data_IF_840459709910
#
_entry.id   IF_840459709910
#
_cell.length_a   1.000
_cell.length_b   1.000
_cell.length_c   1.000
_cell.angle_alpha   90.00
_cell.angle_beta   90.00
_cell.angle_gamma   90.00
#
_symmetry.space_group_name_H-M   'P 1'
#
loop_
_entity.id
_entity.type
_entity.pdbx_description
1 polymer ?
#
# COMPACT_ATOMS: atom_id res chain seq x y z
N UNK A 1 13.04 -17.07 19.10
CA UNK A 1 11.36 -16.34 19.14
C UNK A 1 11.77 -16.57 17.24
N UNK A 2 10.19 -16.54 16.81
CA UNK A 2 10.17 -17.30 15.33
C UNK A 2 10.17 -16.35 14.46
N UNK A 3 10.70 -16.16 13.73
CA UNK A 3 11.02 -14.92 12.40
C UNK A 3 9.58 -14.72 12.18
N UNK A 4 9.07 -13.33 12.54
CA UNK A 4 7.74 -12.68 11.75
C UNK A 4 7.92 -12.23 10.20
N UNK A 5 7.47 -13.03 9.31
CA UNK A 5 7.19 -12.34 8.04
C UNK A 5 6.27 -10.95 8.08
N UNK A 6 6.72 -10.21 7.24
CA UNK A 6 6.57 -8.89 6.55
C UNK A 6 6.30 -8.78 5.36
N UNK A 7 4.98 -8.03 5.18
CA UNK A 7 4.54 -7.19 3.62
C UNK A 7 4.98 -5.93 3.87
N UNK A 8 5.73 -5.78 2.73
CA UNK A 8 6.46 -3.93 2.57
C UNK A 8 5.63 -3.69 1.70
N UNK A 9 4.98 -1.97 1.95
CA UNK A 9 4.82 -1.40 1.56
C UNK A 9 5.13 -0.62 0.04
N UNK A 10 6.52 -0.88 -0.24
CA UNK A 10 6.82 -0.66 -1.27
C UNK A 10 7.31 0.42 -1.43
N UNK A 11 7.76 0.96 -0.60
CA UNK A 11 8.21 2.52 -0.32
C UNK A 11 9.66 2.44 0.58
N UNK A 12 10.89 2.21 0.02
CA UNK A 12 12.19 2.15 0.73
C UNK A 12 12.09 2.36 2.69
N UNK A 13 12.46 3.66 1.83
CA UNK A 13 12.68 4.66 3.87
C UNK A 13 11.33 4.19 4.64
N UNK A 14 10.23 3.84 4.36
CA UNK A 14 9.29 3.71 4.94
C UNK A 14 9.37 2.30 5.67
N UNK A 15 9.56 1.40 4.48
CA UNK A 15 9.86 -0.22 4.98
C UNK A 15 10.84 -0.08 6.26
N UNK A 16 12.32 0.28 5.77
CA UNK A 16 13.07 0.10 6.26
C UNK A 16 13.21 0.57 8.03
N UNK A 17 12.25 1.79 8.44
CA UNK A 17 11.87 2.65 9.68
C UNK A 17 10.72 1.20 10.02
N UNK A 18 10.21 0.94 9.41
CA UNK A 18 8.97 0.06 9.85
C UNK A 18 9.36 -1.90 10.32
N UNK A 19 10.85 -2.13 10.41
CA UNK A 19 11.26 -3.48 9.79
C UNK A 19 11.15 -3.96 9.08
N UNK A 20 10.79 -3.33 7.84
CA UNK A 20 10.65 -4.26 6.55
C UNK A 20 9.65 -4.17 5.88
N UNK A 21 8.21 -3.87 6.62
CA UNK A 21 6.75 -3.74 6.28
C UNK A 21 6.02 -3.99 7.83
N UNK A 22 4.90 -4.54 7.67
CA UNK A 22 3.75 -4.83 8.09
C UNK A 22 3.95 -6.32 8.41
N UNK A 23 3.64 -6.86 9.82
CA UNK A 23 3.59 -8.41 10.06
C UNK A 23 2.25 -9.12 8.76
N UNK A 24 2.77 -10.24 8.31
CA UNK A 24 1.97 -10.61 7.69
C UNK A 24 0.47 -11.52 8.26
N UNK A 25 -0.65 -11.24 7.86
CA UNK A 25 -2.09 -11.56 8.63
C UNK A 25 -2.22 -10.33 9.92
N UNK A 26 -1.83 -9.42 9.89
CA UNK A 26 -2.08 -8.28 10.61
C UNK A 26 -3.19 -7.60 9.73
N UNK A 27 -4.01 -6.51 10.72
CA UNK A 27 -4.82 -5.33 10.67
C UNK A 27 -4.12 -4.46 10.66
N UNK A 28 -4.39 -3.34 9.59
CA UNK A 28 -3.52 -2.04 9.42
C UNK A 28 -4.01 -1.18 9.18
N UNK A 29 -4.38 0.21 10.26
CA UNK A 29 -5.17 1.01 9.98
C UNK A 29 -4.30 2.38 9.73
N UNK A 30 -4.49 3.38 8.66
CA UNK A 30 -3.63 4.48 8.23
C UNK A 30 -4.60 5.46 8.97
N UNK A 31 -4.16 6.26 9.45
CA UNK A 31 -5.06 7.66 10.12
C UNK A 31 -3.98 8.82 9.85
N UNK A 32 -5.09 9.96 9.58
CA UNK A 32 -4.75 11.36 9.02
C UNK A 32 -5.58 12.35 8.76
N UNK A 33 -5.04 13.43 8.61
CA UNK A 33 -6.45 14.22 7.88
C UNK A 33 -5.96 14.49 6.82
N UNK A 34 -7.15 14.91 6.12
CA UNK A 34 -7.67 14.93 4.27
C UNK A 34 -6.18 15.52 3.93
N UNK A 35 -5.90 14.76 2.37
CA UNK A 35 -4.62 15.49 1.72
C UNK A 35 -3.76 15.10 2.44
N UNK A 36 -2.93 14.56 3.81
CA UNK A 36 -2.12 14.05 3.92
C UNK A 36 -1.28 12.89 3.65
N UNK A 37 -2.04 12.68 2.10
CA UNK A 37 -1.50 10.67 1.40
C UNK A 37 -1.94 9.76 1.89
N UNK A 38 -2.81 9.51 2.88
CA UNK A 38 -3.51 7.37 2.93
C UNK A 38 -4.17 7.07 2.20
N UNK A 39 -4.65 7.72 0.63
CA UNK A 39 -4.92 6.99 -0.03
C UNK A 39 -3.44 6.47 -1.08
N UNK A 40 -2.72 7.54 -0.96
CA UNK A 40 -1.68 7.10 -2.13
C UNK A 40 -0.85 5.87 -1.26
N UNK A 41 -0.21 6.31 -0.09
CA UNK A 41 -0.25 5.17 0.96
C UNK A 41 -0.45 3.60 0.64
N UNK A 42 -1.55 3.78 0.40
CA UNK A 42 -2.95 2.60 0.47
C UNK A 42 -2.55 2.14 -1.54
N UNK A 43 -2.32 3.21 -2.36
CA UNK A 43 -1.98 2.48 -3.98
C UNK A 43 -0.28 2.03 -3.48
N UNK A 44 0.00 2.44 -3.13
CA UNK A 44 1.84 1.49 -2.56
C UNK A 44 2.05 0.55 -1.96
N UNK A 45 1.15 0.22 -0.97
CA UNK A 45 0.85 -1.20 -0.78
C UNK A 45 0.57 -1.79 -1.85
N UNK A 46 -0.61 -1.68 -2.07
CA UNK A 46 -1.08 -2.41 -3.63
C UNK A 46 -0.60 -3.00 -4.40
N UNK A 47 0.47 -1.60 -4.68
CA UNK A 47 1.19 -1.92 -6.13
C UNK A 47 2.23 -2.63 -5.69
N UNK A 48 2.74 -2.52 -4.24
CA UNK A 48 3.84 -3.29 -3.74
C UNK A 48 3.30 -5.18 -3.73
N UNK A 49 2.42 -5.23 -3.23
CA UNK A 49 1.81 -6.54 -3.24
C UNK A 49 1.60 -7.35 -4.89
N UNK A 50 0.74 -6.41 -5.88
CA UNK A 50 0.99 -6.73 -7.04
C UNK A 50 2.39 -7.47 -8.04
N UNK A 51 3.82 -6.33 -7.80
CA UNK A 51 4.58 -6.62 -7.72
C UNK A 51 5.45 -7.71 -7.79
N UNK A 52 5.13 -8.37 -6.01
CA UNK A 52 5.46 -9.45 -5.12
C UNK A 52 4.44 -10.76 -6.30
N UNK A 53 3.74 -11.01 -6.77
CA UNK A 53 2.67 -11.54 -7.46
C UNK A 53 1.20 -11.95 -6.57
N UNK A 54 1.10 -11.20 -5.65
CA UNK A 54 0.30 -11.30 -4.75
C UNK A 54 -1.34 -10.76 -5.60
N UNK A 55 -2.33 -11.62 -4.97
CA UNK A 55 -3.91 -11.06 -5.47
C UNK A 55 -3.82 -9.93 -4.44
N UNK A 56 -4.87 -8.58 -5.11
CA UNK A 56 -4.29 -7.46 -4.33
C UNK A 56 -6.57 -7.55 -4.67
N UNK A 57 -7.10 -6.63 -3.70
CA UNK A 57 -8.13 -5.99 -3.68
C UNK A 57 -8.61 -4.86 -3.10
N UNK A 58 -8.48 -3.75 -3.91
CA UNK A 58 -8.97 -2.14 -3.66
C UNK A 58 -9.94 -1.87 -3.47
N UNK A 59 -10.65 -1.18 -2.62
CA UNK A 59 -12.27 -1.16 -2.18
C UNK A 59 -11.72 0.52 -1.82
N UNK A 60 -12.53 0.78 -2.50
CA UNK A 60 -12.77 2.83 -2.55
C UNK A 60 -14.35 3.29 -2.23
N UNK A 61 -14.74 3.78 -1.29
CA UNK A 61 -15.83 4.64 -1.51
C UNK A 61 -16.13 5.96 -1.60
N UNK A 62 -14.98 6.67 -2.12
CA UNK A 62 -14.40 8.39 -2.37
C UNK A 62 -14.57 8.91 -3.68
N UNK A 63 -14.12 7.94 -4.74
CA UNK A 63 -13.48 7.67 -5.67
C UNK A 63 -13.79 6.73 -6.60
N UNK A 64 -14.30 6.59 -8.32
CA UNK A 64 -14.55 5.76 -9.24
C UNK A 64 -13.43 5.05 -9.26
N UNK A 65 -13.03 3.38 -9.52
CA UNK A 65 -11.43 3.41 -9.34
C UNK A 65 -10.95 3.44 -10.47
N UNK A 66 -11.25 3.94 -11.67
CA UNK A 66 -10.60 4.72 -12.79
C UNK A 66 -9.79 5.96 -12.60
N UNK A 67 -10.26 7.05 -11.86
CA UNK A 67 -9.60 7.72 -10.69
C UNK A 67 -8.87 7.45 -10.18
N UNK A 68 -8.61 6.25 -9.56
CA UNK A 68 -7.17 5.85 -8.36
C UNK A 68 -6.82 5.09 -9.85
N UNK A 69 -6.75 4.54 -10.68
CA UNK A 69 -5.41 4.10 -12.21
C UNK A 69 -5.29 5.40 -12.42
N UNK A 70 -5.83 6.36 -12.84
CA UNK A 70 -5.19 7.69 -13.11
C UNK A 70 -4.21 8.11 -12.03
N UNK A 71 -4.86 8.25 -10.95
CA UNK A 71 -3.72 8.85 -9.97
C UNK A 71 -2.38 7.99 -9.87
N UNK A 72 -2.35 6.67 -9.68
CA UNK A 72 -1.65 5.79 -9.45
C UNK A 72 -0.70 5.61 -10.55
N UNK A 73 -1.18 6.05 -12.07
CA UNK A 73 -0.11 5.95 -13.20
C UNK A 73 0.69 7.56 -13.31
N UNK A 74 0.22 8.53 -11.83
CA UNK A 74 1.42 9.85 -11.79
C UNK A 74 2.02 9.29 -11.05
N UNK A 75 2.57 8.17 -10.10
CA UNK A 75 3.53 7.53 -9.50
C UNK A 75 4.01 6.58 -10.73
N UNK A 76 3.81 6.35 -11.90
CA UNK A 76 4.00 5.00 -12.82
C UNK A 76 3.96 3.73 -11.78
N UNK A 77 2.69 3.86 -11.06
CA UNK A 77 2.38 2.35 -11.08
C UNK A 77 0.88 1.98 -12.09
N UNK A 78 1.55 0.81 -12.47
CA UNK A 78 0.31 0.18 -14.03
C UNK A 78 -0.59 -1.00 -13.35
N UNK A 79 -1.24 -0.71 -12.46
CA UNK A 79 -2.33 -1.31 -12.11
C UNK A 79 -2.94 -2.53 -13.15
#
# INVERSE_FOLDING_TARGET
MAEVERVPFGIRELDEAIEGGVPKGSWVVVTGEPGVGKSILAMHFAWAGLRAGDPVVYVTTEQEFKDVVVQAGQFGMDF
#
